data_IF_463616814594
#
_entry.id   IF_463616814594
#
_cell.length_a   1.000
_cell.length_b   1.000
_cell.length_c   1.000
_cell.angle_alpha   90.00
_cell.angle_beta   90.00
_cell.angle_gamma   90.00
#
_symmetry.space_group_name_H-M   'P 1'
#
loop_
_entity.id
_entity.type
_entity.pdbx_description
1 polymer ?
#
# COMPACT_ATOMS: atom_id res chain seq x y z
N UNK A 1 10.56 -21.21 0.29
CA UNK A 1 9.29 -21.42 0.78
C UNK A 1 8.93 -19.83 0.90
N UNK A 2 7.37 -19.64 0.68
CA UNK A 2 6.78 -18.65 1.17
C UNK A 2 6.96 -18.38 2.76
N UNK A 3 6.76 -16.99 3.36
CA UNK A 3 7.27 -16.71 4.64
C UNK A 3 6.03 -16.81 5.24
N UNK A 4 5.50 -17.58 6.46
CA UNK A 4 4.32 -17.83 6.76
C UNK A 4 4.40 -16.62 7.82
N UNK A 5 2.74 -15.69 7.14
CA UNK A 5 2.36 -14.63 8.30
C UNK A 5 1.68 -14.87 9.25
N UNK A 6 1.65 -14.06 10.69
CA UNK A 6 0.88 -14.49 11.33
C UNK A 6 -0.08 -13.06 11.79
N UNK A 7 -1.22 -13.27 11.44
CA UNK A 7 -2.31 -12.28 10.17
C UNK A 7 -2.69 -12.21 11.71
N UNK A 8 -3.36 -12.64 13.02
CA UNK A 8 -3.60 -12.31 14.09
C UNK A 8 -2.60 -11.88 14.87
N UNK A 9 -1.18 -11.65 14.89
CA UNK A 9 0.02 -11.23 15.67
C UNK A 9 0.00 -9.88 14.51
N UNK A 10 -0.25 -9.89 13.09
CA UNK A 10 0.35 -8.43 12.37
C UNK A 10 -0.98 -7.20 12.76
N UNK A 11 -2.31 -8.25 12.96
CA UNK A 11 -3.62 -7.39 13.08
C UNK A 11 -3.30 -6.42 14.50
N UNK A 12 -2.58 -6.96 15.55
CA UNK A 12 -2.22 -6.25 16.61
C UNK A 12 -1.29 -5.50 16.30
N UNK A 13 0.05 -5.57 15.53
CA UNK A 13 0.71 -4.47 15.43
C UNK A 13 0.26 -3.47 14.57
N UNK A 14 -0.93 -3.25 13.62
CA UNK A 14 -1.43 -2.43 12.83
C UNK A 14 -2.04 -1.96 13.50
N UNK A 15 -3.15 -2.53 15.05
CA UNK A 15 -3.73 -1.84 15.78
C UNK A 15 -2.97 -1.30 16.58
N UNK A 16 -1.93 -1.12 16.94
CA UNK A 16 -0.84 -0.66 17.87
C UNK A 16 -0.42 0.77 17.33
N UNK A 17 0.22 0.21 15.68
CA UNK A 17 0.42 1.97 14.59
C UNK A 17 -0.96 2.60 14.50
N UNK A 18 -1.96 2.10 14.25
CA UNK A 18 -3.26 2.90 14.35
C UNK A 18 -3.39 3.79 15.68
N UNK A 19 -3.13 3.41 16.92
CA UNK A 19 -2.82 4.64 17.81
C UNK A 19 -2.25 5.92 18.15
N UNK A 20 -0.97 5.40 17.50
CA UNK A 20 -0.12 6.39 17.18
C UNK A 20 0.14 7.02 16.00
N UNK A 21 -0.24 6.60 14.99
CA UNK A 21 -0.49 7.07 13.69
C UNK A 21 -1.59 8.08 12.99
N UNK A 22 -2.81 7.76 13.77
CA UNK A 22 -4.14 8.90 13.17
C UNK A 22 -3.95 10.10 13.99
N UNK A 23 -3.55 10.91 12.97
CA UNK A 23 -4.34 12.26 13.66
C UNK A 23 -5.54 12.56 12.91
N UNK A 24 -6.38 13.06 13.91
CA UNK A 24 -7.90 13.56 13.48
C UNK A 24 -7.84 14.89 12.75
N UNK A 25 -6.72 15.43 12.75
CA UNK A 25 -7.02 17.18 12.31
C UNK A 25 -5.96 16.98 10.77
N UNK A 26 -5.57 15.94 10.52
CA UNK A 26 -4.82 15.62 9.08
C UNK A 26 -6.13 15.69 8.03
N UNK A 27 -5.52 16.81 6.55
CA UNK A 27 -6.14 17.01 5.37
C UNK A 27 -6.16 15.55 4.71
N UNK A 28 -7.21 15.37 3.86
CA UNK A 28 -6.86 14.98 2.44
C UNK A 28 -5.60 15.06 1.61
N UNK A 29 -4.86 13.91 1.49
CA UNK A 29 -3.40 14.81 0.72
C UNK A 29 -3.02 13.32 -0.40
N UNK A 30 -2.64 13.22 -1.35
CA UNK A 30 -2.47 11.94 -2.08
C UNK A 30 -0.47 12.73 -2.22
N UNK A 31 -0.11 11.37 -1.76
CA UNK A 31 1.78 11.80 -1.91
C UNK A 31 1.88 10.33 -2.00
N UNK A 32 2.61 10.05 -3.01
CA UNK A 32 3.94 8.50 -3.03
C UNK A 32 4.75 8.98 -2.40
N UNK A 33 5.36 10.06 -2.07
CA UNK A 33 6.65 10.19 -1.17
C UNK A 33 6.34 10.46 0.57
N UNK A 34 6.63 9.82 1.14
CA UNK A 34 7.46 10.60 2.37
C UNK A 34 7.53 12.30 2.55
N UNK A 35 7.88 12.68 1.50
CA UNK A 35 8.23 14.23 1.67
C UNK A 35 7.33 14.97 0.77
N UNK A 36 6.74 16.10 1.56
CA UNK A 36 5.45 16.97 1.37
C UNK A 36 6.32 17.65 -0.37
N UNK A 37 5.69 17.56 -1.22
CA UNK A 37 5.77 18.29 -2.52
C UNK A 37 6.96 17.68 -3.26
N UNK A 38 7.25 16.73 -3.30
CA UNK A 38 8.05 15.94 -4.10
C UNK A 38 7.52 14.55 -4.67
N UNK A 39 8.09 14.22 -5.91
CA UNK A 39 7.25 13.21 -6.73
C UNK A 39 6.34 13.34 -7.46
N UNK A 40 5.49 12.73 -7.74
CA UNK A 40 4.22 12.84 -8.88
C UNK A 40 3.47 12.39 -7.86
N UNK A 41 1.88 13.40 -8.86
CA UNK A 41 0.68 12.88 -7.48
C UNK A 41 -0.30 12.26 -8.46
N UNK A 42 -1.45 12.08 -8.28
CA UNK A 42 -2.27 10.83 -8.58
C UNK A 42 -2.55 10.51 -10.09
N UNK A 43 -1.79 11.62 -10.86
CA UNK A 43 -1.94 12.00 -12.14
C UNK A 43 -0.81 10.17 -12.84
N UNK A 44 -0.48 9.41 -11.91
CA UNK A 44 0.18 8.12 -12.43
C UNK A 44 -0.90 7.02 -12.46
N UNK A 45 -1.84 7.12 -11.34
CA UNK A 45 -3.00 6.54 -11.55
C UNK A 45 -4.32 6.66 -13.13
N UNK A 46 -3.79 7.51 -13.84
CA UNK A 46 -4.30 8.22 -15.07
C UNK A 46 -6.03 8.69 -14.88
N UNK A 47 -6.84 8.40 -15.06
CA UNK A 47 -8.03 9.08 -15.27
C UNK A 47 -8.80 7.99 -14.42
N UNK A 48 -8.99 7.56 -13.44
CA UNK A 48 -9.72 5.96 -12.78
C UNK A 48 -11.28 6.60 -12.32
N UNK A 49 -11.56 5.86 -12.71
CA UNK A 49 -13.27 6.33 -12.10
C UNK A 49 -14.03 5.26 -10.94
N UNK A 50 -12.67 4.46 -10.77
CA UNK A 50 -12.92 3.16 -9.67
C UNK A 50 -11.40 3.11 -9.05
N UNK A 51 -10.88 3.32 -7.54
CA UNK A 51 -10.02 2.75 -7.25
C UNK A 51 -10.11 1.92 -5.92
N UNK A 52 -9.32 1.27 -5.68
CA UNK A 52 -8.66 0.53 -4.41
C UNK A 52 -7.34 1.04 -4.02
N UNK A 53 -7.39 1.45 -2.86
CA UNK A 53 -6.09 1.58 -2.04
C UNK A 53 -5.73 0.14 -1.19
N UNK A 54 -5.12 -0.38 -1.26
CA UNK A 54 -4.85 -1.73 -0.49
C UNK A 54 -3.99 -1.35 0.76
N UNK A 55 -3.79 -1.47 1.81
CA UNK A 55 -3.24 -1.24 2.95
C UNK A 55 -3.49 0.59 3.48
N UNK A 56 -4.26 0.77 3.40
CA UNK A 56 -4.57 2.39 2.97
C UNK A 56 -4.11 3.16 4.30
N UNK A 57 -3.79 2.44 5.59
CA UNK A 57 -3.57 3.17 6.33
C UNK A 57 -4.14 4.47 7.34
N UNK A 58 -3.54 5.75 7.27
CA UNK A 58 -4.38 6.75 7.46
C UNK A 58 -5.83 7.47 6.61
N UNK A 59 -6.02 6.54 5.46
CA UNK A 59 -6.74 7.10 4.51
C UNK A 59 -6.84 8.38 3.73
N UNK A 60 -5.65 8.65 4.07
CA UNK A 60 -5.63 10.71 3.06
C UNK A 60 -5.79 10.48 1.85
N UNK A 61 -4.91 9.49 1.29
CA UNK A 61 -5.23 9.06 -0.29
C UNK A 61 -6.40 8.81 -0.87
N UNK A 62 -7.03 7.61 0.04
CA UNK A 62 -8.44 7.20 -0.59
C UNK A 62 -9.51 9.15 -0.40
N UNK A 63 -9.26 9.23 0.46
CA UNK A 63 -9.87 10.33 1.09
C UNK A 63 -9.93 11.88 -0.25
N UNK A 64 -8.72 11.63 -0.20
CA UNK A 64 -8.41 12.70 -1.40
C UNK A 64 -8.60 12.41 -2.84
N UNK A 65 -8.71 11.10 -3.08
CA UNK A 65 -9.44 10.25 -4.72
C UNK A 65 -11.33 10.45 -4.85
N UNK A 66 -11.30 10.46 -3.49
CA UNK A 66 -12.97 10.66 -3.57
C UNK A 66 -13.83 11.78 -3.50
N UNK A 67 -13.20 12.79 -3.22
CA UNK A 67 -13.23 14.52 -3.12
C UNK A 67 -12.78 14.80 -4.67
N UNK A 68 -12.25 14.33 -5.21
CA UNK A 68 -11.91 14.48 -6.42
C UNK A 68 -12.67 13.44 -7.75
N UNK A 69 -13.97 13.03 -7.42
CA UNK A 69 -14.70 12.04 -7.92
C UNK A 69 -14.45 10.61 -7.80
N UNK A 70 -13.78 10.26 -7.63
CA UNK A 70 -12.80 8.66 -7.68
C UNK A 70 -13.91 7.72 -7.01
N UNK A 71 -14.55 6.85 -6.98
CA UNK A 71 -15.44 6.10 -6.34
C UNK A 71 -14.20 5.54 -5.61
N UNK A 72 -13.40 5.62 -4.58
CA UNK A 72 -12.74 5.39 -3.75
C UNK A 72 -12.99 4.19 -2.30
N UNK A 73 -12.37 2.61 -2.56
CA UNK A 73 -11.97 1.96 -1.82
C UNK A 73 -10.64 1.74 -0.66
N UNK A 74 -11.25 2.26 0.76
CA UNK A 74 -9.63 1.96 0.76
C UNK A 74 -9.76 0.67 1.95
N UNK A 75 -8.83 -0.67 1.85
CA UNK A 75 -8.78 -1.48 2.58
C UNK A 75 -7.63 -1.54 3.47
N UNK A 76 -8.29 -2.21 4.65
CA UNK A 76 -6.52 -1.86 5.87
C UNK A 76 -6.89 -3.01 6.51
N UNK A 77 -5.43 -4.27 7.43
CA UNK A 77 -6.00 -5.17 8.26
C UNK A 77 -6.47 -4.72 9.30
N UNK A 78 -6.29 -3.72 9.89
CA UNK A 78 -6.50 -3.35 11.43
C UNK A 78 -7.72 -2.51 11.70
N UNK A 79 -8.80 -3.34 12.46
CA UNK A 79 -10.09 -2.81 12.61
C UNK A 79 -10.40 -1.20 13.50
N UNK A 80 -9.14 -1.15 13.81
CA UNK A 80 -8.85 0.54 14.77
C UNK A 80 -9.03 1.46 13.77
N UNK A 81 -8.04 0.85 13.01
CA UNK A 81 -7.71 2.02 11.86
C UNK A 81 -8.97 2.36 10.89
N UNK A 82 -9.60 1.18 10.40
CA UNK A 82 -11.12 1.22 9.58
C UNK A 82 -12.15 1.89 10.38
N UNK A 83 -12.57 1.80 11.33
CA UNK A 83 -13.14 2.44 12.72
C UNK A 83 -13.06 4.03 12.45
N UNK A 84 -11.88 4.52 12.77
CA UNK A 84 -10.96 5.74 12.82
C UNK A 84 -11.51 6.63 11.42
N UNK A 85 -11.32 5.96 10.32
CA UNK A 85 -11.11 6.37 8.89
C UNK A 85 -12.79 6.32 8.67
N UNK A 86 -14.02 5.45 8.90
CA UNK A 86 -15.36 5.89 8.56
C UNK A 86 -15.43 7.26 9.36
N UNK A 87 -15.05 7.35 10.75
CA UNK A 87 -15.71 8.10 11.00
C UNK A 87 -15.05 9.90 10.47
N UNK A 88 -13.65 9.48 10.76
CA UNK A 88 -12.97 10.83 9.84
C UNK A 88 -13.62 11.12 8.45
N UNK A 89 -13.36 10.43 7.66
CA UNK A 89 -13.49 10.46 6.37
C UNK A 89 -15.19 10.35 5.93
N UNK A 90 -16.01 10.64 6.65
CA UNK A 90 -17.25 10.12 6.14
C UNK A 90 -18.17 10.92 5.28
N UNK A 91 -17.71 12.57 5.15
CA UNK A 91 -17.80 13.27 4.14
C UNK A 91 -17.33 13.21 2.97
N UNK A 92 -16.41 12.38 2.94
CA UNK A 92 -15.58 12.11 1.61
C UNK A 92 -16.00 11.60 0.48
N UNK A 93 -17.21 10.52 0.61
CA UNK A 93 -17.41 9.84 -0.17
C UNK A 93 -16.32 8.48 -0.38
N UNK A 94 -15.37 8.35 0.39
CA UNK A 94 -15.05 7.38 0.78
C UNK A 94 -14.91 6.50 1.33
N UNK A 95 -14.88 5.25 0.93
CA UNK A 95 -15.30 3.52 1.29
C UNK A 95 -14.50 3.21 2.25
N UNK A 96 -14.64 2.80 3.31
CA UNK A 96 -13.12 1.85 3.97
C UNK A 96 -13.55 0.68 4.69
N UNK A 97 -12.96 -0.38 4.25
CA UNK A 97 -13.14 -1.92 4.45
C UNK A 97 -12.01 -3.24 5.43
N UNK A 98 -12.67 -3.24 6.33
CA UNK A 98 -11.28 -4.36 7.53
C UNK A 98 -11.07 -5.64 6.05
N UNK A 99 -10.02 -6.23 6.08
CA UNK A 99 -9.78 -7.67 5.85
C UNK A 99 -8.41 -7.59 5.52
N UNK A 100 -7.77 -8.81 5.47
CA UNK A 100 -6.53 -9.43 4.77
C UNK A 100 -6.47 -9.28 3.47
N UNK A 101 -5.76 -8.52 2.68
CA UNK A 101 -5.39 -8.13 1.19
C UNK A 101 -5.53 -9.43 0.61
N UNK A 102 -5.00 -10.39 0.82
CA UNK A 102 -4.63 -12.22 -0.11
C UNK A 102 -6.56 -12.09 0.23
N UNK A 103 -6.90 -12.54 1.14
CA UNK A 103 -7.82 -12.92 1.18
C UNK A 103 -9.01 -12.08 0.60
N UNK A 104 -9.40 -10.54 0.88
CA UNK A 104 -10.49 -9.90 0.43
C UNK A 104 -10.17 -9.76 -1.54
N UNK A 105 -8.87 -10.12 -1.90
CA UNK A 105 -8.63 -10.11 -3.38
C UNK A 105 -9.00 -11.27 -3.86
N UNK A 106 -8.93 -12.33 -3.35
CA UNK A 106 -9.54 -13.49 -3.84
C UNK A 106 -10.85 -13.53 -3.40
N UNK A 107 -11.80 -13.56 -3.03
CA UNK A 107 -12.95 -13.09 -2.52
C UNK A 107 -13.56 -12.16 -2.94
N UNK A 108 -13.48 -11.34 -3.33
CA UNK A 108 -14.44 -10.50 -4.40
C UNK A 108 -14.36 -10.42 -5.58
N UNK A 109 -15.29 -9.75 -6.16
CA UNK A 109 -15.82 -9.83 -7.85
C UNK A 109 -15.49 -8.82 -8.19
N UNK A 110 -15.66 -7.45 -7.59
CA UNK A 110 -15.37 -6.34 -7.72
C UNK A 110 -14.04 -6.25 -8.76
N UNK A 111 -13.58 -4.86 -9.55
CA UNK A 111 -13.18 -4.57 -10.65
C UNK A 111 -12.59 -3.30 -10.60
N UNK A 112 -11.37 -3.00 -10.62
CA UNK A 112 -10.66 -1.08 -9.71
C UNK A 112 -10.16 -0.76 -11.68
N UNK A 113 -10.23 0.49 -12.21
CA UNK A 113 -9.44 1.24 -12.66
C UNK A 113 -8.28 1.50 -12.77
N UNK A 114 -7.90 1.39 -11.39
CA UNK A 114 -6.70 1.93 -10.16
C UNK A 114 -6.65 0.86 -9.26
N UNK A 115 -5.60 0.08 -8.58
CA UNK A 115 -5.27 -0.43 -7.43
C UNK A 115 -3.97 0.68 -7.25
N UNK A 116 -3.69 0.89 -6.02
CA UNK A 116 -2.41 1.23 -5.49
C UNK A 116 -2.45 0.83 -4.10
N UNK A 117 -1.25 1.43 -3.68
CA UNK A 117 -0.48 0.94 -2.20
C UNK A 117 0.42 2.22 -1.89
N UNK A 118 0.17 2.92 -0.97
CA UNK A 118 1.08 3.63 -0.76
C UNK A 118 2.18 3.52 1.02
N UNK A 119 2.90 2.57 0.65
CA UNK A 119 3.95 2.48 2.06
C UNK A 119 2.89 1.43 2.66
N UNK A 120 1.94 0.85 1.99
CA UNK A 120 1.09 -0.32 2.47
C UNK A 120 1.31 -1.46 2.60
N UNK A 121 0.06 -2.42 2.19
CA UNK A 121 0.44 -3.43 2.26
C UNK A 121 1.25 -4.35 1.02
N UNK A 122 1.75 -3.75 0.12
CA UNK A 122 2.73 -4.34 -0.89
C UNK A 122 4.19 -4.70 -0.77
N UNK A 123 4.26 -3.40 1.01
CA UNK A 123 5.21 -4.09 1.61
C UNK A 123 5.87 -4.92 2.31
N UNK A 124 4.27 -5.18 2.56
CA UNK A 124 4.16 -6.15 3.71
C UNK A 124 3.31 -8.05 3.37
N UNK A 125 3.19 -7.59 2.19
CA UNK A 125 2.23 -9.20 1.38
C UNK A 125 3.78 -9.61 0.77
N UNK A 126 3.40 -11.20 0.69
CA UNK A 126 4.15 -11.75 -0.22
C UNK A 126 3.48 -11.29 -2.00
N UNK A 127 4.75 -10.43 -2.73
CA UNK A 127 4.29 -10.16 -4.14
C UNK A 127 4.10 -11.50 -4.61
N UNK A 128 4.46 -12.58 -5.03
CA UNK A 128 4.63 -13.53 -5.64
C UNK A 128 3.18 -14.25 -5.22
N UNK A 129 2.19 -13.76 -4.28
CA UNK A 129 0.61 -14.14 -3.90
C UNK A 129 -0.38 -13.15 -4.74
N UNK A 130 0.67 -11.53 -4.21
CA UNK A 130 -0.81 -10.54 -3.85
C UNK A 130 -0.75 -10.25 -5.79
N UNK A 131 0.14 -10.36 -6.41
CA UNK A 131 0.47 -9.37 -7.62
C UNK A 131 -0.78 -9.88 -8.83
N UNK A 132 -0.99 -11.25 -8.85
CA UNK A 132 -1.44 -12.02 -9.32
C UNK A 132 -3.17 -11.37 -9.07
N UNK A 133 -3.64 -11.65 -8.10
CA UNK A 133 -4.67 -11.05 -7.29
C UNK A 133 -4.67 -9.78 -7.65
N UNK A 134 -4.09 -9.14 -7.29
CA UNK A 134 -4.14 -7.70 -8.38
C UNK A 134 -4.53 -7.69 -9.19
N UNK A 135 -4.05 -8.78 -10.17
CA UNK A 135 -4.00 -8.09 -11.81
C UNK A 135 -5.32 -8.76 -12.17
N UNK A 136 -5.99 -9.64 -11.45
CA UNK A 136 -7.63 -10.28 -11.85
C UNK A 136 -8.42 -9.28 -11.22
N UNK A 137 -8.11 -8.44 -10.35
CA UNK A 137 -8.89 -7.09 -10.24
C UNK A 137 -9.06 -5.66 -10.84
N UNK A 138 -8.03 -5.41 -11.69
CA UNK A 138 -8.09 -4.92 -12.59
C UNK A 138 -8.88 -4.81 -14.04
N UNK A 139 -9.48 -3.54 -14.19
CA UNK A 139 -10.29 -3.73 -15.44
C UNK A 139 -9.17 -3.50 -16.78
N UNK A 140 -9.26 -4.05 -17.66
CA UNK A 140 -8.75 -3.75 -18.58
C UNK A 140 -8.43 -2.53 -18.87
N UNK A 141 -7.31 -2.23 -19.42
CA UNK A 141 -6.49 -1.11 -19.18
C UNK A 141 -6.38 0.16 -17.78
N UNK A 142 -6.54 -0.95 -16.70
CA UNK A 142 -5.95 -1.10 -15.30
C UNK A 142 -4.73 -0.34 -14.95
N UNK A 143 -4.60 0.30 -13.56
CA UNK A 143 -3.13 0.67 -13.43
C UNK A 143 -2.74 -0.02 -12.21
N UNK A 144 -2.00 -0.58 -11.82
CA UNK A 144 -1.45 -0.66 -10.36
C UNK A 144 -0.15 -0.03 -10.17
N UNK A 145 -0.49 0.90 -9.10
CA UNK A 145 1.15 1.47 -8.43
C UNK A 145 0.94 1.30 -7.06
N UNK A 146 2.51 1.48 -6.68
CA UNK A 146 3.03 1.41 -5.62
C UNK A 146 3.86 2.05 -4.85
N UNK A 147 4.09 2.82 -3.83
CA UNK A 147 4.96 3.02 -3.18
C UNK A 147 5.77 2.37 -2.18
N UNK A 148 7.31 2.42 -1.54
CA UNK A 148 8.13 2.13 -0.01
C UNK A 148 8.97 2.39 -0.60
N UNK A 149 9.80 2.63 1.05
CA UNK A 149 11.40 2.72 1.04
C UNK A 149 11.79 1.77 0.53
N UNK A 150 13.13 2.17 -0.59
CA UNK A 150 13.76 1.29 -1.37
C UNK A 150 14.77 0.22 -0.44
N UNK A 151 15.29 -0.50 -1.29
CA UNK A 151 16.16 -1.45 -0.91
C UNK A 151 16.81 -1.07 -0.73
N UNK A 152 17.70 -0.81 1.39
CA UNK A 152 18.89 -0.88 1.21
C UNK A 152 19.89 -2.12 0.57
N UNK A 153 21.14 -1.70 0.03
CA UNK A 153 21.99 -2.99 -0.67
C UNK A 153 22.62 -3.89 0.46
N UNK A 154 22.43 -4.54 0.10
CA UNK A 154 23.00 -6.22 0.57
C UNK A 154 21.67 -6.57 1.69
N UNK A 155 20.23 -6.13 1.55
CA UNK A 155 19.18 -6.77 2.67
C UNK A 155 18.11 -6.27 1.32
N UNK A 156 18.60 -7.51 0.53
CA UNK A 156 16.83 -8.31 -0.47
C UNK A 156 16.89 -9.25 0.32
N UNK A 157 15.07 -9.41 -0.05
CA UNK A 157 14.31 -10.55 -0.25
C UNK A 157 13.02 -10.39 0.89
N UNK A 158 12.61 -11.12 1.84
CA UNK A 158 11.99 -10.97 2.62
C UNK A 158 12.37 -11.08 4.15
N UNK A 159 12.01 -10.13 4.65
CA UNK A 159 12.79 -9.65 6.07
C UNK A 159 11.97 -9.29 6.90
N UNK A 160 11.98 -10.05 8.08
CA UNK A 160 11.47 -10.14 9.39
C UNK A 160 11.64 -8.02 9.83
N UNK A 161 10.75 -8.03 10.26
CA UNK A 161 10.83 -6.56 11.19
C UNK A 161 9.75 -6.38 12.44
N UNK A 162 10.71 -6.16 13.34
CA UNK A 162 10.38 -6.02 14.73
C UNK A 162 10.36 -4.60 14.67
N UNK A 163 8.70 -4.70 16.04
CA UNK A 163 8.70 -3.31 16.17
C UNK A 163 8.16 -3.05 17.61
N UNK A 164 9.22 -2.34 18.62
CA UNK A 164 9.06 -2.80 20.31
C UNK A 164 10.30 -2.85 20.75
N UNK A 165 10.69 -2.59 21.92
CA UNK A 165 11.90 -2.67 22.58
C UNK A 165 11.66 -3.96 22.86
N UNK A 166 13.32 -4.12 23.65
CA UNK A 166 13.84 -5.46 23.99
C UNK A 166 13.16 -5.88 25.47
N UNK A 167 11.86 -5.49 26.07
CA UNK A 167 11.63 -5.69 27.38
C UNK A 167 9.90 -5.35 26.92
N UNK A 168 9.32 -6.00 25.88
CA UNK A 168 7.77 -5.63 26.00
C UNK A 168 7.40 -7.05 25.01
N UNK A 169 6.19 -7.21 24.75
CA UNK A 169 5.53 -8.09 23.47
C UNK A 169 6.19 -8.51 22.33
N UNK A 170 6.35 -9.45 21.93
CA UNK A 170 7.09 -9.32 20.73
C UNK A 170 6.09 -9.35 19.37
N UNK A 171 6.34 -7.93 18.37
CA UNK A 171 5.63 -7.68 17.90
C UNK A 171 6.57 -7.56 16.54
N UNK A 172 5.80 -8.29 15.40
CA UNK A 172 7.05 -8.56 14.17
C UNK A 172 6.16 -8.68 13.15
N UNK A 173 6.28 -8.44 11.91
CA UNK A 173 5.91 -8.54 10.57
C UNK A 173 7.30 -9.08 9.59
N UNK A 174 6.83 -9.63 8.52
CA UNK A 174 7.90 -9.28 7.02
C UNK A 174 7.39 -8.34 6.45
N UNK A 175 8.49 -7.72 5.48
CA UNK A 175 8.92 -6.79 4.86
C UNK A 175 9.08 -7.40 3.81
N UNK A 176 9.10 -6.90 2.11
CA UNK A 176 9.78 -7.29 1.18
C UNK A 176 10.27 -6.24 0.59
N UNK A 177 11.13 -6.49 0.36
CA UNK A 177 12.33 -5.49 -0.49
C UNK A 177 13.57 -6.21 -1.73
N UNK A 178 13.41 -5.37 -2.40
CA UNK A 178 13.98 -5.52 -3.60
C UNK A 178 14.15 -4.76 -4.30
N UNK A 179 15.23 -4.76 -5.64
CA UNK A 179 15.85 -3.44 -6.32
C UNK A 179 14.78 -3.67 -7.50
N UNK A 180 14.62 -2.33 -8.41
CA UNK A 180 13.86 -2.00 -8.91
C UNK A 180 13.33 -2.86 -9.63
N UNK A 181 14.80 -3.82 -10.79
CA UNK A 181 14.49 -5.04 -11.59
C UNK A 181 13.99 -5.95 -11.17
N UNK A 182 13.85 -6.26 -9.92
CA UNK A 182 13.21 -7.78 -9.10
C UNK A 182 11.72 -7.44 -9.24
N UNK A 183 11.35 -6.18 -8.85
CA UNK A 183 9.73 -5.31 -8.82
C UNK A 183 8.85 -5.69 -10.23
N UNK A 184 9.74 -5.16 -11.20
CA UNK A 184 9.60 -5.68 -12.42
C UNK A 184 9.20 -6.28 -13.25
N UNK A 185 10.27 -8.25 -12.49
CA UNK A 185 10.01 -9.23 -13.37
C UNK A 185 9.08 -9.88 -12.55
N UNK A 186 9.02 -9.44 -11.27
CA UNK A 186 7.95 -10.59 -10.12
C UNK A 186 6.19 -9.70 -11.24
N UNK A 187 5.86 -8.46 -11.41
CA UNK A 187 5.09 -7.95 -12.00
C UNK A 187 4.46 -8.57 -13.56
N UNK A 188 6.04 -8.33 -14.10
CA UNK A 188 5.42 -9.50 -15.71
C UNK A 188 5.47 -10.95 -15.15
N UNK A 189 5.96 -11.73 -14.31
CA UNK A 189 5.75 -12.71 -13.96
C UNK A 189 3.89 -13.08 -13.78
N UNK A 190 3.28 -11.64 -12.83
CA UNK A 190 1.84 -11.75 -12.56
C UNK A 190 0.59 -11.60 -13.97
N UNK A 191 1.77 -11.30 -14.88
CA UNK A 191 0.89 -11.19 -15.79
C UNK A 191 0.44 -9.63 -16.44
N UNK A 192 0.82 -8.81 -15.39
CA UNK A 192 1.14 -7.42 -16.18
C UNK A 192 2.08 -7.57 -17.40
N UNK A 193 1.35 -6.64 -18.73
CA UNK A 193 1.68 -6.57 -19.95
C UNK A 193 3.29 -5.56 -20.08
N UNK A 194 3.52 -4.73 -18.60
CA UNK A 194 4.26 -3.34 -18.34
C UNK A 194 4.64 -3.35 -17.19
N UNK A 195 5.60 -3.03 -16.55
CA UNK A 195 5.92 -2.79 -15.52
C UNK A 195 7.56 -1.70 -15.12
N UNK A 196 7.20 -1.09 -14.68
CA UNK A 196 8.24 -0.17 -14.59
C UNK A 196 8.37 0.68 -12.98
N UNK A 197 9.57 0.23 -12.60
CA UNK A 197 10.07 0.68 -10.83
C UNK A 197 11.49 1.35 -10.87
N UNK A 198 11.26 2.62 -10.49
CA UNK A 198 12.01 3.87 -10.06
C UNK A 198 12.22 3.78 -8.77
N UNK A 199 13.66 4.66 -8.15
CA UNK A 199 13.54 5.29 -6.95
C UNK A 199 13.96 6.72 -7.20
N UNK A 200 12.66 7.05 -6.61
CA UNK A 200 13.29 8.69 -6.28
C UNK A 200 14.31 9.17 -5.84
N UNK A 201 15.12 10.32 -5.55
CA UNK A 201 16.06 10.32 -4.88
C UNK A 201 15.32 11.36 -3.91
N UNK A 202 15.79 11.45 -2.71
CA UNK A 202 15.35 12.03 -1.34
C UNK A 202 15.89 13.78 -2.09
N UNK A 203 15.25 14.63 -1.41
CA UNK A 203 15.10 16.26 -1.26
C UNK A 203 16.84 16.31 -0.75
N UNK A 204 16.94 15.70 0.21
CA UNK A 204 18.17 15.88 0.87
C UNK A 204 19.19 14.93 1.49
N UNK A 205 20.32 15.18 0.70
CA UNK A 205 21.56 13.89 0.71
C UNK A 205 21.42 13.76 1.91
N UNK A 206 21.97 11.82 1.76
CA UNK A 206 21.47 11.24 2.66
C UNK A 206 20.66 10.53 3.62
N UNK A 207 19.47 11.02 2.78
CA UNK A 207 18.12 10.32 3.36
C UNK A 207 17.85 9.43 2.42
N UNK A 208 16.73 8.62 3.07
CA UNK A 208 15.93 7.36 1.92
C UNK A 208 15.11 8.15 0.91
N UNK A 209 15.36 7.99 -0.37
CA UNK A 209 14.26 7.80 -1.28
C UNK A 209 13.18 6.97 -1.23
N UNK A 210 12.37 7.42 -2.62
CA UNK A 210 11.06 6.46 -2.42
C UNK A 210 11.15 5.90 -3.83
N UNK A 211 11.03 4.29 -3.59
CA UNK A 211 10.96 3.24 -4.38
C UNK A 211 8.88 3.31 -5.60
N UNK A 212 9.08 3.89 -6.06
CA UNK A 212 7.49 4.17 -6.99
C UNK A 212 7.88 3.42 -7.98
N UNK A 213 6.75 1.94 -8.65
CA UNK A 213 6.38 1.11 -9.17
C UNK A 213 5.02 1.34 -9.84
N UNK A 214 5.18 1.12 -11.39
CA UNK A 214 3.71 1.25 -11.70
C UNK A 214 3.72 0.02 -12.77
N UNK A 215 2.68 -0.54 -13.02
CA UNK A 215 2.60 -1.66 -13.79
C UNK A 215 1.15 -1.51 -14.86
N UNK A 216 0.65 -2.21 -15.96
CA UNK A 216 -0.43 -2.33 -16.89
C UNK A 216 -0.42 -3.69 -17.15
#
# INVERSE_FOLDING_TARGET
>A
MPVPHDIAAETELWNSYAESAFDPEAEPAFRWTQYKDHGPGPELLGTPSTALEIGCGTGRAAAYLALHGVQTTGLDLSPVMVKKLAERWSSTGATFVQGEVLEHLAATEDTYDAIYSIFGCTWFADPGRLFPLVRARLNPGGVFAFSQPPAIPGAYGPQGMDKGDFAGPAMFTHRYSFRPPVWERLLIRAGFATAKATVLEPREAGHIGTLLVTAR
#
